data_IF_667459566340
#
_entry.id   IF_667459566340
#
_cell.length_a   1.000
_cell.length_b   1.000
_cell.length_c   1.000
_cell.angle_alpha   90.00
_cell.angle_beta   90.00
_cell.angle_gamma   90.00
#
_symmetry.space_group_name_H-M   'P 1'
#
loop_
_entity.id
_entity.type
_entity.pdbx_description
1 polymer ?
#
# COMPACT_ATOMS: atom_id res chain seq x y z
N UNK A 1 -13.92 -28.04 -14.88
CA UNK A 1 -13.71 -26.80 -15.33
C UNK A 1 -12.01 -27.72 -14.78
N UNK A 2 -11.08 -26.78 -16.01
CA UNK A 2 -9.47 -27.25 -16.35
C UNK A 2 -8.97 -26.03 -15.19
N UNK A 3 -7.87 -26.16 -14.29
CA UNK A 3 -6.97 -25.48 -13.99
C UNK A 3 -6.56 -24.45 -14.43
N UNK A 4 -6.72 -24.30 -15.53
CA UNK A 4 -5.92 -22.49 -16.01
C UNK A 4 -7.29 -22.02 -16.41
N UNK A 5 -8.44 -22.69 -16.92
CA UNK A 5 -9.78 -21.67 -16.74
C UNK A 5 -9.99 -21.15 -15.38
N UNK A 6 -10.05 -22.03 -14.65
CA UNK A 6 -10.27 -21.54 -12.60
C UNK A 6 -8.92 -19.97 -12.60
N UNK A 7 -7.97 -20.33 -12.59
CA UNK A 7 -7.24 -18.88 -12.79
C UNK A 7 -7.67 -17.86 -13.74
N UNK A 8 -7.86 -18.27 -15.11
CA UNK A 8 -8.27 -17.09 -15.61
C UNK A 8 -9.78 -16.48 -15.30
N UNK A 9 -10.64 -16.83 -14.41
CA UNK A 9 -11.56 -16.42 -14.30
C UNK A 9 -11.21 -15.67 -12.87
N UNK A 10 -10.31 -16.54 -11.38
CA UNK A 10 -9.91 -15.58 -10.74
C UNK A 10 -9.26 -14.22 -11.08
N UNK A 11 -8.51 -14.53 -12.11
CA UNK A 11 -7.70 -12.72 -12.39
C UNK A 11 -8.75 -11.93 -12.91
N UNK A 12 -9.92 -12.55 -13.66
CA UNK A 12 -11.07 -11.38 -13.90
C UNK A 12 -11.40 -10.92 -12.50
N UNK A 13 -11.84 -11.70 -11.73
CA UNK A 13 -12.11 -11.13 -10.12
C UNK A 13 -11.64 -10.49 -9.76
N UNK A 14 -10.36 -10.32 -9.52
CA UNK A 14 -8.99 -9.74 -8.91
C UNK A 14 -8.33 -8.30 -9.40
N UNK A 15 -8.82 -8.82 -11.10
CA UNK A 15 -8.56 -7.24 -11.49
C UNK A 15 -9.76 -6.16 -11.54
N UNK A 16 -9.21 -5.08 -11.26
CA UNK A 16 -9.56 -4.24 -11.65
C UNK A 16 -10.12 -3.91 -13.11
N UNK A 17 -11.40 -3.73 -13.82
CA UNK A 17 -11.92 -3.15 -15.08
C UNK A 17 -10.94 -2.04 -15.48
N UNK A 18 -11.01 -1.49 -17.16
CA UNK A 18 -10.12 -0.24 -17.42
C UNK A 18 -10.89 1.01 -16.77
N UNK A 19 -12.39 1.06 -17.02
CA UNK A 19 -13.42 1.88 -16.64
C UNK A 19 -12.92 1.99 -14.70
N UNK A 20 -12.98 0.94 -14.26
CA UNK A 20 -13.11 1.31 -12.36
C UNK A 20 -11.22 1.63 -12.58
N UNK A 21 -10.29 1.17 -13.12
CA UNK A 21 -9.07 2.04 -13.30
C UNK A 21 -9.08 3.51 -13.42
N UNK A 22 -9.55 3.77 -14.71
CA UNK A 22 -10.28 5.18 -15.16
C UNK A 22 -10.78 6.13 -14.29
N UNK A 23 -11.64 5.80 -13.87
CA UNK A 23 -12.54 6.56 -12.51
C UNK A 23 -12.10 6.54 -11.28
N UNK A 24 -11.16 5.55 -10.65
CA UNK A 24 -10.51 5.56 -9.59
C UNK A 24 -9.35 6.55 -9.73
N UNK A 25 -8.65 6.43 -10.83
CA UNK A 25 -7.22 7.70 -10.89
C UNK A 25 -8.18 8.87 -11.51
N UNK A 26 -9.35 9.09 -11.69
CA UNK A 26 -9.67 10.80 -12.24
C UNK A 26 -9.87 11.47 -10.85
N UNK A 27 -10.56 10.45 -9.90
CA UNK A 27 -11.38 10.54 -8.41
C UNK A 27 -10.02 11.26 -7.59
N UNK A 28 -8.68 10.27 -7.90
CA UNK A 28 -7.60 10.33 -6.77
C UNK A 28 -7.22 11.77 -7.27
N UNK A 29 -6.84 11.76 -8.54
CA UNK A 29 -6.06 12.97 -8.97
C UNK A 29 -6.99 14.49 -8.47
N UNK A 30 -8.32 14.37 -9.11
CA UNK A 30 -9.06 15.61 -8.30
C UNK A 30 -8.29 15.73 -6.60
N UNK A 31 -9.01 14.81 -6.15
CA UNK A 31 -8.47 14.54 -4.42
C UNK A 31 -7.61 14.91 -4.64
N UNK A 32 -6.09 14.52 -4.81
CA UNK A 32 -5.12 15.38 -4.67
C UNK A 32 -4.92 16.44 -4.90
N UNK A 33 -5.32 17.22 -6.16
CA UNK A 33 -5.63 18.45 -6.71
C UNK A 33 -6.20 19.58 -5.32
N UNK A 34 -7.11 18.95 -5.25
CA UNK A 34 -7.69 19.50 -3.73
C UNK A 34 -7.43 19.64 -2.77
N UNK A 35 -6.70 18.42 -2.29
CA UNK A 35 -5.65 18.68 -1.04
C UNK A 35 -4.01 19.28 -1.25
N UNK A 36 -3.60 19.84 -2.70
CA UNK A 36 -2.61 21.02 -2.79
C UNK A 36 -2.74 21.70 -2.50
N UNK A 37 -4.15 22.41 -3.12
CA UNK A 37 -4.78 23.39 -3.16
C UNK A 37 -4.70 24.27 -1.31
N UNK A 38 -5.21 23.37 -0.72
CA UNK A 38 -5.50 23.12 0.37
C UNK A 38 -3.99 23.49 1.66
N UNK A 39 -3.09 22.84 1.15
CA UNK A 39 -1.63 22.67 1.58
C UNK A 39 -0.82 23.74 1.12
N UNK A 40 -1.26 24.58 0.66
CA UNK A 40 -0.36 25.78 0.12
C UNK A 40 -0.17 27.17 1.00
N UNK A 41 1.58 26.65 1.35
CA UNK A 41 2.02 27.54 2.78
C UNK A 41 3.02 26.23 3.49
N UNK A 42 2.06 25.06 3.38
CA UNK A 42 3.47 23.74 3.92
C UNK A 42 4.13 23.46 2.62
N UNK A 43 5.62 23.08 3.11
CA UNK A 43 6.05 22.72 2.28
C UNK A 43 6.12 20.76 2.44
N UNK A 44 5.57 20.68 1.41
CA UNK A 44 4.66 19.32 1.04
C UNK A 44 4.38 18.96 -0.17
N UNK A 45 4.53 17.69 -0.05
CA UNK A 45 4.36 16.87 -1.51
C UNK A 45 3.46 16.02 -1.04
N UNK A 46 2.44 15.96 -1.78
CA UNK A 46 1.22 15.13 -2.23
C UNK A 46 1.38 14.14 -3.06
N UNK A 47 1.43 12.44 -2.83
CA UNK A 47 1.23 11.53 -3.86
C UNK A 47 0.33 10.44 -3.47
N UNK A 48 -0.24 9.70 -4.72
CA UNK A 48 -0.62 8.56 -3.93
C UNK A 48 0.12 7.53 -3.82
N UNK A 49 -0.61 6.62 -2.88
CA UNK A 49 0.55 5.55 -2.26
C UNK A 49 0.12 3.89 -2.51
N UNK A 50 0.32 3.34 -1.86
CA UNK A 50 -0.66 2.08 -1.48
C UNK A 50 -0.65 1.03 -2.25
N UNK A 51 -1.49 0.06 -2.40
CA UNK A 51 -1.85 -0.74 -3.86
C UNK A 51 -2.47 -0.07 -5.17
N UNK A 52 -2.63 0.78 -4.73
CA UNK A 52 -3.45 2.10 -5.69
C UNK A 52 -1.95 2.63 -6.74
N UNK A 53 -0.89 3.23 -6.06
CA UNK A 53 0.17 3.42 -6.82
C UNK A 53 0.96 2.67 -7.02
N UNK A 54 0.97 1.11 -6.83
CA UNK A 54 2.13 0.11 -6.90
C UNK A 54 1.16 -0.55 -7.96
N UNK A 55 -0.20 -0.29 -8.28
CA UNK A 55 -0.37 -1.60 -9.74
C UNK A 55 -1.28 -2.65 -8.82
N UNK A 56 -1.67 -2.69 -7.33
CA UNK A 56 -1.85 -3.95 -6.99
C UNK A 56 -2.80 -4.36 -5.90
N UNK A 57 -3.75 -2.88 -6.22
CA UNK A 57 -5.39 -3.23 -5.48
C UNK A 57 -5.94 -4.07 -6.23
N UNK A 58 -6.97 -4.50 -5.46
CA UNK A 58 -7.83 -5.42 -5.63
C UNK A 58 -9.13 -4.78 -6.39
N UNK A 59 -9.92 -5.27 -7.44
CA UNK A 59 -11.13 -4.99 -7.90
C UNK A 59 -12.56 -5.06 -6.53
N UNK A 60 -12.79 -3.51 -7.10
CA UNK A 60 -13.78 -3.15 -5.94
C UNK A 60 -13.14 -2.82 -4.52
N UNK A 61 -12.00 -2.47 -4.65
CA UNK A 61 -11.36 -1.68 -3.58
C UNK A 61 -11.67 -0.36 -3.59
N UNK A 62 -11.60 0.56 -2.47
CA UNK A 62 -12.36 1.39 -1.86
C UNK A 62 -11.32 2.27 -1.56
N UNK A 63 -10.28 1.97 -1.24
CA UNK A 63 -9.14 2.90 -0.19
C UNK A 63 -8.25 3.06 -1.10
N UNK A 64 -8.01 4.24 -0.66
CA UNK A 64 -6.66 5.10 -1.19
C UNK A 64 -6.31 5.63 -0.45
N UNK A 65 -4.56 5.48 -0.29
CA UNK A 65 -3.55 6.34 0.38
C UNK A 65 -3.18 7.58 -0.64
N UNK A 66 -3.66 8.24 0.44
CA UNK A 66 -2.26 9.37 0.08
C UNK A 66 -1.41 10.23 0.46
N UNK A 67 -0.21 10.57 0.78
CA UNK A 67 0.99 10.53 1.48
C UNK A 67 0.86 12.39 0.93
N UNK A 68 0.99 12.26 2.21
CA UNK A 68 1.60 14.14 2.51
C UNK A 68 2.86 13.97 2.52
N UNK A 69 3.89 14.45 2.14
CA UNK A 69 5.36 14.25 2.03
C UNK A 69 5.77 15.86 2.83
N UNK A 70 6.13 15.87 4.20
CA UNK A 70 6.57 16.77 5.11
C UNK A 70 8.22 16.87 4.59
N UNK A 71 8.47 18.11 4.13
CA UNK A 71 9.88 18.74 3.78
C UNK A 71 11.20 17.74 4.99
N UNK A 72 11.99 16.61 5.06
CA UNK A 72 12.69 16.03 5.79
C UNK A 72 13.62 17.34 6.87
N UNK A 73 14.47 18.17 6.46
CA UNK A 73 14.72 18.98 7.07
C UNK A 73 14.24 19.79 7.76
N UNK A 74 13.08 20.66 7.58
CA UNK A 74 11.97 21.24 7.80
C UNK A 74 11.15 20.74 8.95
N UNK A 75 11.05 19.44 9.23
CA UNK A 75 9.53 18.51 9.75
C UNK A 75 10.18 17.58 10.36
N UNK A 76 11.34 17.32 10.34
CA UNK A 76 11.91 15.91 11.42
C UNK A 76 12.10 15.95 12.85
N UNK A 77 12.21 17.55 13.49
CA UNK A 77 11.95 17.48 14.95
C UNK A 77 10.66 17.79 15.19
N UNK A 78 9.67 17.49 14.39
CA UNK A 78 8.30 18.00 14.35
C UNK A 78 7.62 16.21 14.16
N UNK A 79 7.89 15.50 14.10
CA UNK A 79 7.28 14.75 13.10
C UNK A 79 6.24 13.55 14.14
N UNK A 80 6.26 14.34 15.56
CA UNK A 80 4.57 13.98 16.40
C UNK A 80 3.68 15.13 15.86
N UNK A 81 3.68 16.39 16.09
CA UNK A 81 3.02 17.22 15.00
C UNK A 81 2.41 17.48 13.66
N UNK A 82 2.86 16.30 13.04
CA UNK A 82 2.87 16.25 11.62
C UNK A 82 1.02 16.83 10.88
N UNK A 83 0.54 15.58 12.12
CA UNK A 83 -1.04 15.00 11.95
C UNK A 83 -1.68 16.06 12.13
N UNK A 84 -1.27 17.08 13.17
CA UNK A 84 -2.03 18.61 13.73
C UNK A 84 -1.68 19.36 12.38
N UNK A 85 -0.59 19.65 11.65
CA UNK A 85 -0.45 20.44 10.33
C UNK A 85 -1.51 20.22 9.14
N UNK A 86 -0.90 18.79 9.34
CA UNK A 86 -1.47 17.94 8.02
C UNK A 86 -3.24 18.10 8.25
N UNK A 87 -3.89 18.38 9.59
CA UNK A 87 -5.58 18.10 9.58
C UNK A 87 -6.12 19.38 9.35
N UNK A 88 -4.86 20.89 9.03
CA UNK A 88 -5.35 22.08 9.21
C UNK A 88 -5.76 22.61 7.38
N UNK A 89 -4.86 21.52 6.63
CA UNK A 89 -5.44 21.27 5.33
C UNK A 89 -6.58 20.25 5.34
N UNK A 90 -6.49 19.33 5.91
CA UNK A 90 -7.59 18.10 5.59
C UNK A 90 -9.29 19.37 5.77
N UNK A 91 -8.88 20.03 6.67
CA UNK A 91 -10.51 20.67 7.44
C UNK A 91 -10.63 21.77 6.13
N UNK A 92 -9.53 22.55 5.51
CA UNK A 92 -10.29 23.38 4.43
C UNK A 92 -10.57 22.95 3.22
N UNK A 93 -9.97 21.76 3.12
CA UNK A 93 -10.00 21.06 2.01
C UNK A 93 -11.49 20.36 1.86
N UNK A 94 -12.39 19.66 3.08
CA UNK A 94 -12.87 18.26 3.03
C UNK A 94 -13.89 18.98 4.61
N UNK A 95 -15.06 19.12 4.11
CA UNK A 95 -15.66 19.71 5.61
C UNK A 95 -16.30 18.32 6.29
N UNK A 96 -16.10 16.76 5.93
CA UNK A 96 -16.39 15.87 6.74
C UNK A 96 -15.10 15.53 6.31
N UNK A 97 -14.33 14.82 7.30
CA UNK A 97 -13.48 13.57 7.79
C UNK A 97 -13.12 12.83 9.50
N UNK A 98 -12.62 11.86 9.26
CA UNK A 98 -12.39 11.02 10.48
C UNK A 98 -10.98 11.56 10.68
N UNK A 99 -10.99 11.49 11.56
CA UNK A 99 -9.09 11.67 12.31
C UNK A 99 -8.59 10.10 13.36
N UNK A 100 -7.75 9.35 12.60
CA UNK A 100 -7.75 7.77 12.80
C UNK A 100 -6.55 7.68 13.71
N UNK A 101 -6.19 6.62 14.65
CA UNK A 101 -4.77 6.82 15.09
C UNK A 101 -4.25 5.42 14.48
N UNK A 102 -2.83 5.48 14.31
CA UNK A 102 -2.25 4.44 13.74
C UNK A 102 -0.64 4.49 14.56
N UNK A 103 0.21 3.91 13.97
CA UNK A 103 1.72 4.77 14.42
C UNK A 103 2.08 6.17 14.55
N UNK A 104 1.45 7.00 13.21
CA UNK A 104 0.84 8.36 13.20
C UNK A 104 -0.40 8.48 12.94
N UNK A 105 -0.93 9.25 13.54
CA UNK A 105 -2.47 9.91 13.12
C UNK A 105 -2.69 10.30 11.92
N UNK A 106 -3.97 10.16 11.21
CA UNK A 106 -4.16 10.02 10.03
C UNK A 106 -5.15 10.38 9.61
N UNK A 107 -6.15 10.93 8.07
CA UNK A 107 -6.97 11.19 8.23
C UNK A 107 -7.90 10.37 6.82
N UNK A 108 -8.86 9.82 7.29
CA UNK A 108 -9.90 9.60 6.92
C UNK A 108 -10.69 10.08 6.02
N UNK A 109 -11.06 10.07 4.71
CA UNK A 109 -11.95 11.35 3.89
C UNK A 109 -12.87 10.42 2.89
N UNK A 110 -14.20 10.19 3.02
CA UNK A 110 -15.30 9.67 2.13
C UNK A 110 -15.32 10.66 1.32
N UNK A 111 -15.29 10.13 -0.02
CA UNK A 111 -15.87 10.92 -1.46
C UNK A 111 -16.41 10.15 -2.42
N UNK A 112 -17.56 10.27 -2.83
CA UNK A 112 -18.25 9.22 -3.69
C UNK A 112 -18.51 7.98 -2.97
N UNK A 113 -17.80 7.08 -4.24
CA UNK A 113 -17.95 5.93 -3.64
C UNK A 113 -16.06 4.83 -3.22
N UNK A 114 -15.55 5.94 -3.28
CA UNK A 114 -13.78 6.01 -2.37
C UNK A 114 -13.42 6.29 -1.05
N UNK A 115 -12.59 5.89 -0.32
CA UNK A 115 -11.97 6.03 0.80
C UNK A 115 -10.99 6.53 0.92
N UNK A 116 -10.48 7.94 0.85
CA UNK A 116 -9.00 8.73 1.07
C UNK A 116 -8.51 8.37 2.64
N UNK A 117 -6.89 7.93 2.40
CA UNK A 117 -6.70 7.63 4.17
C UNK A 117 -5.69 8.62 3.72
N UNK A 118 -5.22 9.80 4.28
CA UNK A 118 -4.55 11.03 3.98
C UNK A 118 -3.55 10.80 5.04
N UNK A 119 -2.22 10.46 4.59
CA UNK A 119 -1.17 9.68 5.48
C UNK A 119 0.32 11.21 5.75
N UNK A 120 -0.09 11.55 7.07
CA UNK A 120 1.13 12.43 6.96
C UNK A 120 2.65 11.91 7.13
N UNK A 121 3.45 11.54 6.44
CA UNK A 121 4.90 11.53 6.17
C UNK A 121 6.18 12.32 6.29
N UNK A 122 7.36 11.65 6.44
CA UNK A 122 8.32 12.15 6.14
C UNK A 122 8.85 12.23 4.65
N UNK A 123 9.64 13.42 4.24
CA UNK A 123 10.54 13.11 2.55
C UNK A 123 11.49 12.72 2.88
N UNK A 124 11.68 11.83 3.34
CA UNK A 124 13.28 10.58 3.85
C UNK A 124 13.63 10.51 2.39
N UNK A 125 15.04 10.34 2.34
CA UNK A 125 15.95 9.99 1.25
C UNK A 125 16.54 8.56 1.70
N UNK A 126 16.98 8.48 2.78
CA UNK A 126 17.23 7.25 3.29
C UNK A 126 16.01 6.47 4.30
N UNK A 127 16.49 4.95 4.66
CA UNK A 127 15.61 4.32 5.47
C UNK A 127 15.65 4.78 6.45
N UNK A 128 16.97 4.77 7.27
CA UNK A 128 17.45 5.21 8.36
C UNK A 128 17.04 6.19 8.81
N UNK A 129 16.89 7.53 7.91
CA UNK A 129 15.92 8.70 8.29
C UNK A 129 14.43 8.73 9.11
N UNK A 130 14.26 7.29 8.72
CA UNK A 130 12.89 7.05 9.35
C UNK A 130 12.66 7.26 10.92
N UNK A 131 11.32 8.34 11.36
CA UNK A 131 11.34 8.60 12.63
C UNK A 131 9.99 8.13 12.55
N UNK A 132 8.99 7.38 11.98
CA UNK A 132 8.04 6.54 12.13
C UNK A 132 8.15 5.81 10.63
N UNK A 133 7.44 4.52 11.59
CA UNK A 133 7.09 3.30 10.34
C UNK A 133 6.82 3.37 9.21
N UNK A 134 5.82 4.64 9.72
CA UNK A 134 5.05 5.10 7.83
C UNK A 134 6.31 5.55 7.35
N UNK A 135 6.66 6.56 7.47
CA UNK A 135 7.87 7.17 6.53
C UNK A 135 8.54 6.75 5.76
N UNK A 136 8.59 5.04 5.57
CA UNK A 136 9.61 4.06 4.89
C UNK A 136 8.09 3.61 3.56
N UNK A 137 7.27 4.40 3.72
CA UNK A 137 5.81 3.55 2.78
C UNK A 137 6.46 3.49 1.17
N UNK A 138 6.99 5.14 1.15
CA UNK A 138 6.98 5.45 -0.26
C UNK A 138 8.41 4.33 -0.71
N UNK A 139 9.45 3.98 -0.10
CA UNK A 139 10.15 2.87 -0.21
C UNK A 139 9.23 1.37 -0.78
N UNK A 140 8.48 1.78 -0.01
CA UNK A 140 7.64 -0.08 -0.17
C UNK A 140 7.12 0.31 -1.92
N UNK A 141 6.88 1.35 -1.97
CA UNK A 141 5.82 1.42 -3.46
C UNK A 141 6.83 1.48 -4.45
N UNK A 142 8.21 1.83 -4.39
CA UNK A 142 9.12 2.24 -5.25
C UNK A 142 9.91 1.12 -5.66
N UNK A 143 10.15 0.34 -4.47
CA UNK A 143 10.79 -1.24 -4.52
C UNK A 143 9.55 -2.27 -5.23
N UNK A 144 7.86 -2.65 -4.48
CA UNK A 144 7.48 -2.98 -6.10
C UNK A 144 7.31 -2.89 -6.81
N UNK A 145 6.67 -1.47 -7.17
CA UNK A 145 6.60 -1.18 -9.14
C UNK A 145 8.01 -1.02 -9.74
N UNK A 146 9.63 -1.09 -8.90
CA UNK A 146 10.70 -1.65 -9.46
C UNK A 146 10.44 -3.16 -10.05
N UNK A 147 10.18 -4.27 -9.44
CA UNK A 147 9.97 -5.47 -9.55
C UNK A 147 9.04 -5.55 -10.27
N UNK A 148 7.31 -5.24 -10.68
CA UNK A 148 6.05 -5.38 -11.45
C UNK A 148 7.41 -4.57 -12.74
N UNK A 149 7.87 -3.18 -12.90
CA UNK A 149 8.80 -2.72 -13.87
C UNK A 149 9.67 -4.02 -14.84
N UNK A 150 10.34 -4.95 -14.09
CA UNK A 150 11.10 -5.70 -14.11
C UNK A 150 10.44 -7.17 -14.63
N UNK A 151 9.15 -7.30 -14.63
CA UNK A 151 8.21 -8.49 -14.80
C UNK A 151 6.74 -8.15 -14.57
N UNK A 152 6.25 -7.65 -15.82
CA UNK A 152 4.45 -7.08 -15.25
C UNK A 152 3.63 -8.35 -15.18
N UNK A 153 4.04 -9.16 -15.31
CA UNK A 153 3.12 -10.33 -14.54
C UNK A 153 2.46 -10.51 -13.12
N UNK A 154 3.74 -9.74 -12.77
CA UNK A 154 3.88 -9.68 -11.19
C UNK A 154 2.89 -9.19 -10.42
N UNK A 155 2.03 -7.94 -11.57
CA UNK A 155 0.98 -6.97 -10.48
C UNK A 155 -0.07 -7.93 -10.20
N UNK A 156 -0.54 -8.89 -11.46
CA UNK A 156 -1.57 -9.48 -11.12
C UNK A 156 -1.46 -11.12 -10.41
N UNK A 157 -0.51 -11.67 -10.62
CA UNK A 157 0.27 -12.60 -9.52
C UNK A 157 0.13 -12.22 -8.02
N UNK A 158 0.28 -11.21 -8.02
CA UNK A 158 0.10 -10.63 -6.35
C UNK A 158 -1.58 -9.74 -6.25
N UNK A 159 -2.72 -9.62 -7.13
CA UNK A 159 -3.86 -10.08 -7.00
C UNK A 159 -4.32 -11.09 -6.93
N UNK A 160 -3.97 -12.02 -7.65
CA UNK A 160 -4.21 -13.54 -7.28
C UNK A 160 -4.29 -13.88 -5.47
N UNK A 161 -2.78 -13.62 -5.27
CA UNK A 161 -2.44 -13.59 -3.91
C UNK A 161 -3.24 -12.97 -2.95
N UNK A 162 -3.63 -11.95 -2.88
CA UNK A 162 -4.44 -10.75 -2.13
C UNK A 162 -6.02 -11.81 -1.79
N UNK A 163 -6.23 -12.02 -3.11
CA UNK A 163 -7.61 -12.29 -3.58
C UNK A 163 -7.65 -14.10 -2.72
N UNK A 164 -7.20 -14.60 -2.97
CA UNK A 164 -7.12 -15.61 -2.36
C UNK A 164 -7.09 -15.74 -0.87
N UNK A 165 -6.34 -14.88 -0.39
CA UNK A 165 -6.09 -14.77 1.41
C UNK A 165 -7.45 -13.83 1.77
N UNK A 166 -7.83 -13.01 0.88
CA UNK A 166 -9.36 -12.44 1.04
C UNK A 166 -10.38 -13.66 1.54
N UNK A 167 -10.20 -14.51 0.20
CA UNK A 167 -11.49 -15.43 0.19
C UNK A 167 -11.52 -16.53 0.94
N UNK A 168 -10.53 -16.62 1.81
CA UNK A 168 -9.78 -17.22 2.80
C UNK A 168 -10.03 -16.68 4.65
N UNK A 169 -10.62 -15.08 4.41
CA UNK A 169 -10.40 -14.77 5.93
C UNK A 169 -9.34 -14.29 6.03
N UNK A 170 -8.15 -14.15 5.43
CA UNK A 170 -6.63 -14.13 6.13
C UNK A 170 -6.39 -12.70 5.41
N UNK A 171 -7.02 -11.95 4.90
CA UNK A 171 -6.18 -10.50 3.92
C UNK A 171 -6.57 -10.21 5.01
N UNK A 172 -5.10 -9.00 5.28
CA UNK A 172 -5.70 -7.99 6.40
C UNK A 172 -4.66 -7.82 7.48
N UNK A 173 -3.96 -6.92 8.41
CA UNK A 173 -2.79 -6.68 9.15
C UNK A 173 -3.74 -6.58 10.37
N UNK A 174 -4.75 -6.02 10.59
CA UNK A 174 -5.73 -5.63 11.86
C UNK A 174 -5.49 -6.79 13.33
N UNK A 175 -5.74 -6.74 14.26
CA UNK A 175 -5.53 -7.58 15.06
C UNK A 175 -6.75 -8.86 15.40
N UNK A 176 -7.76 -8.31 14.78
CA UNK A 176 -8.83 -9.30 14.54
C UNK A 176 -8.81 -10.44 13.16
N UNK A 177 -7.99 -9.87 12.22
CA UNK A 177 -8.16 -10.52 10.72
C UNK A 177 -6.34 -11.54 11.39
N UNK A 178 -5.67 -11.35 12.01
CA UNK A 178 -3.98 -11.63 12.09
C UNK A 178 -3.97 -12.39 11.37
N UNK A 179 -4.46 -11.92 9.85
CA UNK A 179 -3.82 -12.24 8.83
C UNK A 179 -2.43 -11.75 7.99
N UNK A 180 -2.54 -11.66 6.32
CA UNK A 180 -1.36 -11.24 5.55
C UNK A 180 -1.75 -9.78 5.37
N UNK A 181 -0.94 -9.07 5.58
CA UNK A 181 -0.87 -7.38 4.90
C UNK A 181 -0.71 -7.56 3.48
N UNK A 182 -1.76 -6.38 2.74
CA UNK A 182 -1.13 -6.44 1.47
C UNK A 182 0.75 -6.50 1.26
N UNK A 183 0.86 -5.53 1.95
CA UNK A 183 2.76 -5.39 1.71
C UNK A 183 3.27 -6.67 1.67
N UNK A 184 3.02 -7.96 2.59
CA UNK A 184 3.27 -9.15 3.05
C UNK A 184 2.96 -10.15 1.49
N UNK A 185 1.88 -9.87 1.29
CA UNK A 185 1.32 -10.41 -0.07
C UNK A 185 2.34 -10.17 -1.44
N UNK A 186 2.49 -8.99 -1.66
CA UNK A 186 3.34 -8.09 -2.51
C UNK A 186 4.42 -8.90 -2.08
N UNK A 187 5.22 -8.91 -1.34
CA UNK A 187 6.54 -9.30 -0.73
C UNK A 187 6.96 -11.18 -1.02
N UNK A 188 6.00 -12.13 -0.75
CA UNK A 188 5.81 -13.13 -0.76
C UNK A 188 5.92 -13.48 -1.91
N UNK A 189 5.03 -12.91 -3.01
CA UNK A 189 4.87 -13.28 -4.57
C UNK A 189 6.14 -12.85 -5.52
N UNK A 190 6.67 -11.73 -5.23
CA UNK A 190 7.61 -11.22 -5.59
C UNK A 190 8.52 -12.22 -5.61
N UNK A 191 9.16 -12.55 -3.82
CA UNK A 191 9.86 -13.54 -3.57
C UNK A 191 9.75 -15.02 -4.40
N UNK A 192 8.42 -15.59 -4.49
CA UNK A 192 8.44 -16.60 -5.40
C UNK A 192 8.35 -17.03 -6.74
N UNK A 193 8.03 -15.46 -7.22
CA UNK A 193 7.56 -15.03 -8.37
C UNK A 193 6.23 -15.23 -9.35
N UNK A 194 5.72 -16.07 -8.91
CA UNK A 194 4.28 -16.23 -9.61
C UNK A 194 3.19 -16.62 -7.94
N UNK A 195 2.10 -16.63 -7.97
CA UNK A 195 0.96 -17.39 -7.08
C UNK A 195 0.88 -18.45 -6.86
N UNK A 196 1.29 -19.57 -8.22
CA UNK A 196 1.41 -20.89 -7.78
C UNK A 196 2.50 -21.29 -6.91
N UNK A 197 3.72 -20.32 -7.78
CA UNK A 197 5.12 -21.20 -7.33
C UNK A 197 5.25 -21.26 -4.92
N UNK A 198 4.36 -19.71 -4.92
CA UNK A 198 3.97 -19.43 -3.68
C UNK A 198 3.55 -20.35 -2.70
N UNK A 199 2.39 -21.22 -3.87
CA UNK A 199 1.66 -22.08 -2.87
C UNK A 199 2.14 -23.30 -2.78
N UNK A 200 3.06 -23.54 -3.98
CA UNK A 200 3.57 -24.58 -3.33
C UNK A 200 5.43 -24.28 -2.55
N UNK A 201 5.65 -23.53 -2.78
CA UNK A 201 6.90 -23.13 -1.53
C UNK A 201 6.00 -22.96 -0.07
N UNK A 202 4.88 -22.32 -0.12
CA UNK A 202 3.97 -22.34 1.51
C UNK A 202 4.35 -24.16 1.87
N UNK A 203 3.88 -24.80 0.89
CA UNK A 203 3.34 -26.40 1.63
C UNK A 203 4.80 -26.69 2.42
N UNK A 204 5.90 -26.46 2.04
CA UNK A 204 7.36 -26.41 2.77
C UNK A 204 6.99 -25.48 4.48
N UNK A 205 6.34 -24.83 4.34
CA UNK A 205 6.36 -23.97 5.46
C UNK A 205 5.78 -24.79 6.96
N UNK A 206 4.77 -25.70 6.17
CA UNK A 206 3.92 -26.68 7.33
C UNK A 206 4.89 -26.96 8.58
N UNK A 207 4.71 -27.22 9.76
CA UNK A 207 5.57 -27.39 10.94
C UNK A 207 6.77 -26.76 11.45
N UNK A 208 7.08 -25.42 10.53
CA UNK A 208 8.61 -24.59 10.83
C UNK A 208 7.95 -23.70 11.82
N UNK A 209 9.15 -23.00 12.68
CA UNK A 209 8.28 -22.00 13.69
C UNK A 209 8.84 -20.73 12.99
N UNK A 210 9.43 -20.77 12.54
CA UNK A 210 9.87 -19.37 11.59
C UNK A 210 9.84 -19.73 10.07
N UNK A 211 10.02 -18.47 8.97
CA UNK A 211 9.77 -18.31 7.79
C UNK A 211 10.85 -17.05 7.83
N UNK A 212 11.90 -17.55 7.03
CA UNK A 212 13.10 -16.29 6.96
C UNK A 212 12.66 -15.50 5.26
N UNK A 213 12.62 -14.44 4.92
CA UNK A 213 12.60 -14.11 3.52
C UNK A 213 13.75 -13.24 3.40
N UNK A 214 14.36 -12.99 2.57
CA UNK A 214 15.60 -11.78 1.76
C UNK A 214 15.20 -11.65 0.28
N UNK A 215 14.49 -10.77 -0.12
CA UNK A 215 14.04 -10.70 -1.54
C UNK A 215 15.17 -9.76 -2.17
N UNK A 216 16.02 -8.97 -1.15
CA UNK A 216 16.60 -7.88 -1.45
C UNK A 216 17.98 -8.61 -1.55
N UNK A 217 18.16 -10.06 -0.93
CA UNK A 217 19.50 -10.46 -0.24
C UNK A 217 20.04 -9.57 0.18
N UNK A 218 19.93 -9.06 1.17
CA UNK A 218 20.44 -7.96 2.29
C UNK A 218 21.53 -8.78 2.60
N UNK A 219 21.22 -9.78 3.52
CA UNK A 219 22.05 -10.53 4.21
C UNK A 219 23.13 -11.74 3.80
N UNK A 220 24.13 -12.00 4.08
CA UNK A 220 25.08 -12.82 3.51
C UNK A 220 24.58 -14.00 3.55
N UNK A 221 23.91 -14.31 4.97
CA UNK A 221 23.35 -15.98 4.80
C UNK A 221 22.45 -15.84 6.11
N UNK A 222 21.70 -16.72 6.50
CA UNK A 222 20.09 -17.18 7.19
C UNK A 222 20.56 -16.89 8.78
N UNK A 223 21.97 -16.97 9.74
CA UNK A 223 22.10 -16.80 10.71
C UNK A 223 22.46 -15.19 11.37
N UNK A 224 22.47 -14.77 9.82
CA UNK A 224 22.67 -12.94 9.93
C UNK A 224 21.60 -12.05 10.04
#
# INVERSE_FOLDING_TARGET
MDFKSILAEAEKLAKPTRDEERLVKEKTFWFIDRLNKSCKGLDVKIVAGGSFAKGTWLRGARDIDIYVCFDYPKYREKSDNLSDLLEKCVKRAFRNYERLHGSRDYFRVKHDDLVFEVIPILAIRNVDEAVNITDVSLFHVRWVKSRIKRDKKLADQIRLVKLFCKANGVYGAESYIRGFSGYACEILTIQSGSFLDLLRNAKNWLGKKKILLDPARHYKNKNE
#
